data_IF_110916811358
#
_entry.id   IF_110916811358
#
_cell.length_a   1.000
_cell.length_b   1.000
_cell.length_c   1.000
_cell.angle_alpha   90.00
_cell.angle_beta   90.00
_cell.angle_gamma   90.00
#
_symmetry.space_group_name_H-M   'P 1'
#
loop_
_entity.id
_entity.type
_entity.pdbx_description
1 polymer ?
#
# COMPACT_ATOMS: atom_id res chain seq x y z
N UNK A 1 -27.00 54.29 3.66
CA UNK A 1 -25.75 53.29 3.15
C UNK A 1 -26.00 52.04 4.06
N UNK A 2 -26.29 51.08 3.32
CA UNK A 2 -25.99 49.92 3.94
C UNK A 2 -25.13 49.22 3.86
N UNK A 3 -24.44 48.58 5.29
CA UNK A 3 -23.18 47.98 5.13
C UNK A 3 -23.23 46.78 5.00
N UNK A 4 -23.23 46.01 3.97
CA UNK A 4 -23.21 44.68 4.06
C UNK A 4 -21.92 44.13 4.45
N UNK A 5 -22.23 43.01 5.53
CA UNK A 5 -21.23 42.45 6.47
C UNK A 5 -21.14 41.14 5.15
N UNK A 6 -20.20 41.25 4.90
CA UNK A 6 -19.68 39.82 4.36
C UNK A 6 -19.53 38.70 5.44
N UNK A 7 -20.33 37.97 5.57
CA UNK A 7 -20.28 36.16 6.21
C UNK A 7 -19.28 35.56 5.37
N UNK A 8 -17.92 35.27 6.52
CA UNK A 8 -16.86 34.69 6.84
C UNK A 8 -17.53 33.37 6.59
N UNK A 9 -17.63 32.25 5.94
CA UNK A 9 -18.19 30.68 5.86
C UNK A 9 -16.81 30.45 7.05
N UNK A 10 -17.54 29.82 7.77
CA UNK A 10 -16.44 28.66 8.43
C UNK A 10 -15.95 27.95 7.86
N UNK A 11 -13.87 27.86 8.26
CA UNK A 11 -13.52 26.61 7.11
C UNK A 11 -14.23 25.58 7.41
N UNK A 12 -14.31 24.72 6.33
CA UNK A 12 -14.88 23.02 6.21
C UNK A 12 -13.75 21.99 7.18
N UNK A 13 -14.48 21.50 7.85
CA UNK A 13 -13.72 20.42 8.49
C UNK A 13 -12.12 20.08 7.68
N UNK A 14 -10.95 20.11 8.50
CA UNK A 14 -9.77 19.87 7.74
C UNK A 14 -9.79 18.78 7.47
N UNK A 15 -9.31 18.58 5.79
CA UNK A 15 -9.19 16.74 5.45
C UNK A 15 -8.12 16.21 6.56
N UNK A 16 -8.85 14.93 7.03
CA UNK A 16 -7.50 14.19 7.89
C UNK A 16 -6.41 13.88 7.37
N UNK A 17 -5.24 14.15 8.00
CA UNK A 17 -3.92 13.57 7.34
C UNK A 17 -3.80 11.80 7.62
N UNK A 18 -3.73 11.79 6.26
CA UNK A 18 -3.36 9.97 6.06
C UNK A 18 -1.93 9.89 5.76
N UNK A 19 -1.94 8.56 6.22
CA UNK A 19 -0.54 7.47 5.77
C UNK A 19 -1.46 6.29 4.92
N UNK A 20 -0.32 6.06 4.06
CA UNK A 20 -0.87 4.74 3.49
C UNK A 20 0.46 3.65 3.80
N UNK A 21 0.14 2.40 4.57
CA UNK A 21 0.75 1.45 4.14
C UNK A 21 0.21 0.43 3.21
N UNK A 22 1.52 -0.23 3.08
CA UNK A 22 1.67 -1.13 1.51
C UNK A 22 1.77 -2.32 1.71
N UNK A 23 1.17 -3.10 1.59
CA UNK A 23 1.73 -4.58 2.41
C UNK A 23 2.53 -5.45 0.75
N UNK A 24 3.40 -5.91 1.24
CA UNK A 24 4.68 -6.52 0.52
C UNK A 24 4.13 -7.02 -0.87
N UNK A 25 5.21 -7.06 -1.71
CA UNK A 25 5.37 -7.67 -3.07
C UNK A 25 6.17 -9.73 -2.43
N UNK A 26 5.10 -10.56 -3.19
CA UNK A 26 6.37 -11.82 -2.91
C UNK A 26 7.40 -11.96 -3.61
N UNK A 27 9.03 -11.50 -3.08
CA UNK A 27 9.84 -12.13 -3.03
C UNK A 27 9.86 -13.34 -3.46
N UNK A 28 9.78 -14.37 -3.32
CA UNK A 28 9.75 -15.80 -3.67
C UNK A 28 9.50 -16.23 -4.67
N UNK A 29 8.26 -15.88 -5.44
CA UNK A 29 7.42 -15.95 -7.32
C UNK A 29 8.89 -15.53 -8.23
N UNK A 30 8.14 -16.55 -9.14
CA UNK A 30 9.23 -16.14 -10.34
C UNK A 30 9.29 -14.94 -11.04
N UNK A 31 8.80 -13.67 -10.83
CA UNK A 31 8.92 -12.48 -11.33
C UNK A 31 10.37 -11.70 -10.57
N UNK A 32 10.28 -12.48 -9.33
CA UNK A 32 11.42 -11.71 -8.53
C UNK A 32 12.71 -12.54 -8.88
N UNK A 33 12.56 -14.01 -9.18
CA UNK A 33 13.95 -15.20 -9.25
C UNK A 33 13.88 -14.52 -10.93
N UNK A 34 13.40 -13.82 -12.24
CA UNK A 34 13.99 -13.20 -13.14
C UNK A 34 14.59 -12.37 -12.62
N UNK A 35 14.71 -11.41 -11.53
CA UNK A 35 15.32 -10.41 -11.27
C UNK A 35 17.00 -10.68 -10.64
N UNK A 36 16.85 -12.30 -9.57
CA UNK A 36 18.16 -12.34 -9.70
C UNK A 36 19.09 -13.58 -10.05
N UNK A 37 18.64 -13.74 -11.56
CA UNK A 37 19.15 -14.36 -12.58
C UNK A 37 21.04 -13.66 -12.47
N UNK A 38 21.75 -14.55 -12.76
CA UNK A 38 23.23 -14.03 -13.04
C UNK A 38 23.05 -12.90 -14.10
N UNK A 39 22.27 -13.52 -15.45
CA UNK A 39 22.13 -12.62 -16.53
C UNK A 39 20.27 -11.87 -16.21
N UNK A 40 20.20 -11.29 -16.21
CA UNK A 40 18.96 -10.78 -15.57
C UNK A 40 18.52 -9.89 -16.92
N UNK A 41 18.35 -10.16 -18.24
CA UNK A 41 17.77 -9.69 -19.40
C UNK A 41 17.10 -8.82 -19.58
N UNK A 42 16.59 -8.06 -18.02
CA UNK A 42 15.87 -6.90 -17.66
C UNK A 42 16.65 -5.81 -17.23
N UNK A 43 16.20 -4.51 -17.27
CA UNK A 43 16.77 -3.53 -16.89
C UNK A 43 16.85 -3.05 -15.42
N UNK A 44 15.87 -3.54 -14.98
CA UNK A 44 15.89 -3.59 -13.45
C UNK A 44 16.76 -4.34 -12.62
N UNK A 45 16.91 -5.52 -13.32
CA UNK A 45 17.77 -6.46 -12.79
C UNK A 45 19.23 -6.26 -13.05
N UNK A 46 19.33 -5.78 -13.94
CA UNK A 46 20.82 -5.00 -14.29
C UNK A 46 21.10 -3.94 -13.14
N UNK A 47 20.46 -2.67 -12.74
CA UNK A 47 20.04 -1.92 -12.07
C UNK A 47 20.53 -2.77 -10.53
N UNK A 48 20.10 -3.66 -10.17
CA UNK A 48 20.19 -4.64 -8.61
C UNK A 48 21.49 -5.56 -8.59
N UNK A 49 22.09 -5.99 -9.79
CA UNK A 49 23.17 -6.65 -9.73
C UNK A 49 24.92 -5.58 -10.01
N UNK A 50 24.30 -4.17 -10.67
CA UNK A 50 25.23 -3.23 -10.83
C UNK A 50 25.26 -2.09 -9.45
N UNK A 51 25.17 -2.90 -8.63
CA UNK A 51 25.56 -1.90 -7.09
C UNK A 51 25.05 -0.52 -6.95
N UNK A 52 24.30 -0.48 -7.78
CA UNK A 52 23.56 1.39 -7.51
C UNK A 52 22.02 0.79 -6.93
N UNK A 53 21.89 -0.40 -7.16
CA UNK A 53 20.28 -0.63 -6.64
C UNK A 53 18.96 -0.14 -7.53
N UNK A 54 18.06 -0.36 -7.00
CA UNK A 54 16.81 0.12 -7.52
C UNK A 54 15.98 0.61 -6.50
N UNK A 55 14.93 1.54 -6.53
CA UNK A 55 13.71 1.63 -5.61
C UNK A 55 13.06 0.53 -5.30
N UNK A 56 12.46 0.68 -4.04
CA UNK A 56 11.93 -0.64 -3.54
C UNK A 56 10.24 -0.38 -4.19
N UNK A 57 10.23 -0.03 -4.41
CA UNK A 57 8.45 0.90 -5.37
C UNK A 57 8.35 0.13 -6.75
N UNK A 58 9.97 0.50 -7.55
CA UNK A 58 9.86 0.08 -8.59
C UNK A 58 10.23 -1.60 -8.30
N UNK A 59 10.99 -2.25 -7.97
CA UNK A 59 11.50 -3.70 -7.81
C UNK A 59 9.81 -4.08 -7.58
N UNK A 60 8.80 -3.71 -6.38
CA UNK A 60 7.92 -4.63 -5.73
C UNK A 60 7.23 -4.44 -6.78
N UNK A 61 7.02 -3.31 -7.98
CA UNK A 61 6.11 -2.95 -8.80
C UNK A 61 6.49 -3.92 -9.78
N UNK A 62 7.30 -4.72 -10.41
CA UNK A 62 7.81 -5.70 -11.39
C UNK A 62 7.15 -7.09 -11.05
N UNK A 63 8.05 -6.92 -9.17
CA UNK A 63 7.10 -8.59 -8.99
C UNK A 63 6.10 -8.88 -8.43
N UNK A 64 5.53 -7.68 -8.28
CA UNK A 64 3.50 -7.80 -7.74
C UNK A 64 2.44 -7.32 -9.27
N UNK A 65 3.68 -6.75 -9.78
CA UNK A 65 2.86 -5.99 -11.12
C UNK A 65 1.61 -4.78 -10.66
N UNK A 66 0.42 -5.35 -11.68
CA UNK A 66 -0.83 -4.73 -11.34
C UNK A 66 -1.03 -4.13 -9.94
N UNK A 67 -1.05 -5.32 -8.97
CA UNK A 67 -1.34 -5.05 -7.34
C UNK A 67 -0.87 -3.86 -7.13
N UNK A 68 0.44 -4.23 -6.88
CA UNK A 68 1.64 -3.27 -6.37
C UNK A 68 1.56 -1.99 -6.88
N UNK A 69 1.98 -2.03 -8.22
CA UNK A 69 2.15 0.18 -8.96
C UNK A 69 0.53 0.21 -8.76
N UNK A 70 -0.37 -0.57 -8.23
CA UNK A 70 -2.08 0.14 -8.32
C UNK A 70 -1.77 0.79 -6.78
N UNK A 71 -1.37 -0.37 -5.53
CA UNK A 71 -1.10 0.18 -4.21
C UNK A 71 -0.03 1.98 -4.21
N UNK A 72 1.01 1.68 -5.11
CA UNK A 72 2.06 2.96 -5.24
C UNK A 72 1.23 4.00 -5.83
N UNK A 73 0.65 3.56 -6.84
CA UNK A 73 -0.06 5.41 -7.59
C UNK A 73 -1.35 5.56 -6.54
N UNK A 74 -2.45 4.98 -6.56
CA UNK A 74 -3.23 5.14 -4.56
C UNK A 74 -2.50 5.99 -3.99
N UNK A 75 -1.57 5.73 -3.28
CA UNK A 75 -0.68 6.00 -2.15
C UNK A 75 -0.09 7.35 -2.42
N UNK A 76 0.19 7.71 -3.63
CA UNK A 76 0.95 8.62 -4.22
C UNK A 76 -0.15 10.42 -4.39
N UNK A 77 -1.15 9.40 -4.26
CA UNK A 77 -1.95 10.55 -5.49
C UNK A 77 -3.19 10.79 -3.96
N UNK A 78 -3.35 10.30 -3.20
CA UNK A 78 -4.13 10.36 -1.48
C UNK A 78 -3.50 10.58 -0.35
N UNK A 79 -2.16 10.50 -0.22
CA UNK A 79 -1.25 10.89 0.64
C UNK A 79 -1.86 12.11 0.94
N UNK A 80 -1.84 12.24 2.67
CA UNK A 80 -1.46 13.24 3.25
C UNK A 80 -1.17 13.31 4.51
N UNK A 81 0.59 13.20 4.32
CA UNK A 81 1.24 13.16 5.63
C UNK A 81 0.99 14.35 6.72
N UNK A 82 1.37 14.23 7.92
CA UNK A 82 1.14 14.79 8.97
C UNK A 82 2.67 15.35 8.63
N UNK A 83 3.03 16.97 8.86
CA UNK A 83 3.97 17.79 8.61
C UNK A 83 5.46 17.28 9.12
N UNK A 84 6.62 17.27 8.27
CA UNK A 84 7.71 16.33 8.12
C UNK A 84 7.52 14.88 8.17
N UNK A 85 6.77 14.05 8.02
CA UNK A 85 6.33 12.97 7.73
C UNK A 85 6.36 12.30 6.54
N UNK A 86 6.63 11.25 6.49
CA UNK A 86 6.45 10.59 4.89
C UNK A 86 5.13 9.97 4.84
N UNK A 87 4.87 9.78 4.20
CA UNK A 87 2.81 9.73 3.53
C UNK A 87 2.59 8.10 3.14
N UNK A 88 3.81 7.41 3.06
CA UNK A 88 4.07 6.11 2.17
C UNK A 88 5.09 5.17 2.70
N UNK A 89 4.63 4.12 3.15
CA UNK A 89 5.54 3.42 3.98
C UNK A 89 5.12 1.60 3.00
N UNK A 90 6.14 1.24 2.65
CA UNK A 90 6.30 -0.49 2.32
C UNK A 90 6.35 -1.02 3.51
N UNK A 91 5.82 -2.26 3.88
CA UNK A 91 5.67 -2.96 4.52
C UNK A 91 6.72 -3.95 3.62
N UNK A 92 7.99 -4.43 4.37
CA UNK A 92 9.34 -5.46 3.52
C UNK A 92 9.20 -6.75 4.52
N UNK A 93 9.51 -7.63 3.78
CA UNK A 93 10.09 -9.39 4.49
C UNK A 93 10.77 -9.02 5.66
N UNK A 94 12.04 -8.31 6.01
CA UNK A 94 12.69 -8.28 6.91
C UNK A 94 13.67 -6.81 7.27
N UNK A 95 13.07 -6.00 6.51
CA UNK A 95 13.55 -4.26 7.24
C UNK A 95 12.34 -3.69 7.82
N UNK A 96 11.46 -4.21 8.33
CA UNK A 96 10.07 -3.16 8.40
C UNK A 96 9.27 -2.51 7.47
N UNK A 97 9.30 -1.15 7.91
CA UNK A 97 8.87 0.02 7.38
C UNK A 97 9.73 0.62 6.18
N UNK A 98 9.55 0.96 4.85
CA UNK A 98 10.70 1.44 3.90
C UNK A 98 9.75 2.24 3.06
N UNK A 99 10.04 3.63 3.25
CA UNK A 99 9.85 4.16 1.98
C UNK A 99 9.94 3.70 0.41
N UNK A 100 9.00 3.98 -0.55
CA UNK A 100 9.16 3.42 -1.42
C UNK A 100 10.57 4.15 -2.33
N UNK A 101 10.96 4.64 -2.39
CA UNK A 101 12.08 5.53 -2.51
C UNK A 101 13.13 4.72 -2.22
N UNK A 102 13.08 3.76 -0.82
CA UNK A 102 14.65 3.04 -0.64
C UNK A 102 15.14 1.94 -1.46
N UNK A 103 16.55 2.34 -1.53
CA UNK A 103 17.32 1.48 -2.47
C UNK A 103 17.35 -0.08 -2.26
N UNK A 104 17.26 -0.97 -2.65
CA UNK A 104 17.24 -2.43 -2.78
C UNK A 104 18.33 -2.53 -3.73
N UNK A 105 18.99 -3.82 -3.28
CA UNK A 105 20.41 -4.35 -3.80
C UNK A 105 20.13 -5.52 -4.08
N UNK A 106 20.76 -6.30 -5.14
CA UNK A 106 20.40 -7.71 -4.89
C UNK A 106 20.36 -8.76 -3.78
N UNK A 107 21.30 -8.29 -2.97
CA UNK A 107 21.54 -9.07 -1.64
C UNK A 107 19.84 -8.64 -0.77
N UNK A 108 19.63 -7.48 -0.80
CA UNK A 108 18.25 -7.37 0.07
C UNK A 108 17.38 -8.28 -0.67
N UNK A 109 17.00 -8.02 -2.00
CA UNK A 109 16.04 -9.15 -2.46
C UNK A 109 15.78 -10.62 -2.31
N UNK A 110 17.27 -10.93 -2.58
CA UNK A 110 17.36 -12.26 -2.15
C UNK A 110 17.47 -11.98 -0.45
N UNK A 111 18.01 -12.05 0.81
CA UNK A 111 16.93 -11.74 1.87
C UNK A 111 15.74 -11.70 2.24
N UNK A 112 14.75 -11.00 1.40
CA UNK A 112 13.20 -10.48 1.19
C UNK A 112 12.73 -12.30 0.43
N UNK A 113 13.81 -12.64 0.15
CA UNK A 113 12.61 -14.25 -0.28
C UNK A 113 12.74 -14.73 0.31
N UNK A 114 14.07 -15.28 1.24
CA UNK A 114 14.48 -15.97 2.57
C UNK A 114 13.37 -15.68 3.75
N UNK A 115 12.65 -14.24 3.76
CA UNK A 115 12.35 -14.20 4.99
C UNK A 115 10.29 -14.50 4.49
N UNK A 116 9.64 -15.09 5.63
CA UNK A 116 8.17 -15.68 5.17
C UNK A 116 7.51 -14.59 5.92
N UNK A 117 6.59 -13.80 4.92
CA UNK A 117 5.68 -12.72 5.68
C UNK A 117 4.40 -13.55 6.32
N UNK A 118 4.97 -13.41 7.71
CA UNK A 118 4.16 -14.37 8.50
C UNK A 118 4.22 -14.06 9.98
N UNK A 119 3.28 -13.58 10.83
CA UNK A 119 3.53 -12.92 12.10
C UNK A 119 4.21 -13.49 13.25
N UNK A 120 4.39 -14.74 13.01
CA UNK A 120 5.02 -15.90 13.69
C UNK A 120 7.03 -15.87 13.35
N UNK A 121 6.92 -15.00 12.22
CA UNK A 121 8.42 -14.91 11.73
C UNK A 121 9.32 -13.57 12.75
N UNK A 122 10.18 -13.85 13.45
CA UNK A 122 10.73 -12.94 14.05
C UNK A 122 11.11 -12.30 13.20
N UNK A 123 12.23 -12.43 12.41
CA UNK A 123 12.88 -11.49 11.20
C UNK A 123 11.92 -10.64 10.52
N UNK A 124 10.45 -11.04 10.66
CA UNK A 124 9.30 -10.23 10.06
C UNK A 124 8.73 -9.27 10.89
N UNK A 125 8.55 -9.73 11.79
CA UNK A 125 7.68 -9.48 13.03
C UNK A 125 8.31 -8.08 13.73
N UNK A 126 9.40 -8.47 14.02
CA UNK A 126 10.49 -7.52 15.20
C UNK A 126 10.96 -6.61 14.53
N UNK A 127 11.17 -6.17 13.08
CA UNK A 127 11.35 -4.79 12.40
C UNK A 127 10.42 -3.98 11.88
N UNK A 128 9.20 -5.19 12.23
CA UNK A 128 7.74 -4.11 11.50
C UNK A 128 7.40 -3.77 13.44
N UNK A 129 7.60 -4.18 14.20
CA UNK A 129 6.82 -3.42 15.42
C UNK A 129 7.72 -2.70 15.97
N UNK A 130 8.99 -2.59 15.44
CA UNK A 130 9.63 -1.68 16.11
C UNK A 130 9.82 -0.24 15.20
N UNK A 131 9.47 -0.40 14.07
CA UNK A 131 8.95 0.70 12.76
C UNK A 131 7.66 1.17 13.58
N UNK A 132 6.62 0.67 13.56
CA UNK A 132 5.40 0.92 13.94
C UNK A 132 5.43 1.96 15.38
N UNK A 133 6.28 1.05 16.50
CA UNK A 133 6.20 1.98 17.43
C UNK A 133 6.90 3.22 17.28
N UNK A 134 8.09 3.03 16.75
CA UNK A 134 8.42 4.52 16.41
C UNK A 134 7.67 5.63 15.86
N UNK A 135 6.76 4.93 14.87
CA UNK A 135 5.87 5.99 13.87
C UNK A 135 4.82 6.55 14.43
N UNK A 136 4.21 5.43 15.88
CA UNK A 136 2.41 5.19 15.76
C UNK A 136 2.60 6.81 16.47
N UNK A 137 3.27 7.73 17.39
CA UNK A 137 2.82 9.00 17.74
C UNK A 137 3.29 10.09 16.96
N UNK A 138 3.77 9.89 15.62
CA UNK A 138 3.92 11.37 15.15
C UNK A 138 2.81 10.55 13.89
N UNK A 139 2.03 9.51 14.07
CA UNK A 139 0.59 9.45 13.12
C UNK A 139 -0.07 9.31 14.51
N UNK A 140 -0.51 9.84 15.51
CA UNK A 140 -1.21 9.96 16.20
C UNK A 140 -3.07 10.68 15.56
N UNK A 141 -2.81 11.97 14.93
CA UNK A 141 -4.07 12.51 14.58
C UNK A 141 -4.20 12.11 12.58
N UNK A 142 -3.29 11.05 12.55
CA UNK A 142 -3.89 10.64 10.77
C UNK A 142 -4.46 9.36 11.13
N UNK A 143 -4.93 8.75 9.64
CA UNK A 143 -5.75 8.21 9.24
C UNK A 143 -4.39 6.95 8.66
N UNK A 144 -4.60 5.73 9.22
CA UNK A 144 -3.30 4.80 8.78
C UNK A 144 -3.87 3.92 7.96
N UNK A 145 -3.86 4.16 6.26
CA UNK A 145 -4.78 3.37 5.90
C UNK A 145 -3.84 1.77 5.16
N UNK A 146 -4.56 0.46 4.93
CA UNK A 146 -3.35 -0.88 4.71
C UNK A 146 -4.04 -0.86 3.12
N UNK A 147 -3.05 -0.29 2.29
CA UNK A 147 -3.16 -1.13 0.98
C UNK A 147 -2.77 -3.05 1.25
N UNK A 148 -3.53 -3.45 1.86
CA UNK A 148 -3.22 -5.06 1.58
C UNK A 148 -4.87 -6.25 1.61
N UNK A 149 -4.27 -7.47 1.82
CA UNK A 149 -5.21 -8.30 1.77
C UNK A 149 -5.28 -8.39 3.38
N UNK A 150 -6.63 -8.48 3.82
CA UNK A 150 -7.01 -8.56 5.31
C UNK A 150 -7.37 -10.14 5.27
N UNK A 151 -7.35 -10.94 4.42
CA UNK A 151 -7.89 -12.45 4.40
C UNK A 151 -6.76 -13.23 5.79
N UNK A 152 -5.59 -12.75 5.62
CA UNK A 152 -4.72 -13.24 6.44
C UNK A 152 -4.40 -12.78 7.67
N UNK A 153 -3.24 -13.14 8.93
CA UNK A 153 -3.24 -12.66 10.41
C UNK A 153 -1.90 -11.80 9.53
N UNK A 154 -0.66 -12.41 8.41
CA UNK A 154 0.61 -12.11 8.28
C UNK A 154 0.82 -10.45 8.60
N UNK A 155 0.35 -9.17 8.94
CA UNK A 155 0.18 -7.89 9.10
C UNK A 155 -1.01 -7.57 9.97
N UNK A 156 -1.73 -8.24 9.96
CA UNK A 156 -3.53 -7.63 10.40
C UNK A 156 -3.32 -7.37 12.41
N UNK A 157 -2.58 -8.36 12.47
CA UNK A 157 -2.67 -8.30 14.04
C UNK A 157 -1.25 -7.24 14.52
N UNK A 158 -0.53 -7.28 13.51
CA UNK A 158 0.74 -6.54 13.98
C UNK A 158 0.02 -4.95 14.06
N UNK A 159 -0.10 -4.84 12.92
CA UNK A 159 -0.98 -3.23 13.13
C UNK A 159 -1.69 -2.84 13.86
N UNK A 160 -2.58 -3.58 14.15
CA UNK A 160 -3.88 -3.31 15.61
C UNK A 160 -3.24 -3.30 16.87
N UNK A 161 -2.31 -4.13 16.67
CA UNK A 161 -1.45 -4.02 17.91
C UNK A 161 -0.73 -3.22 18.52
N UNK A 162 -0.36 -1.86 17.84
CA UNK A 162 0.47 -0.88 17.62
C UNK A 162 -0.42 0.64 17.79
N UNK A 163 -1.76 -0.19 16.73
CA UNK A 163 -2.38 1.31 16.22
C UNK A 163 -3.63 1.32 16.31
N UNK A 164 -4.12 0.17 17.20
CA UNK A 164 -5.59 0.03 17.26
C UNK A 164 -6.81 0.01 16.08
N UNK A 165 -7.54 0.73 16.56
CA UNK A 165 -8.74 1.23 15.42
C UNK A 165 -8.32 2.59 14.65
N UNK A 166 -7.22 3.42 14.78
CA UNK A 166 -6.98 3.98 13.53
C UNK A 166 -6.29 3.30 12.22
N UNK A 167 -6.24 1.87 12.13
CA UNK A 167 -5.76 1.40 11.01
C UNK A 167 -7.02 1.25 9.86
N UNK A 168 -7.14 1.80 9.11
CA UNK A 168 -8.28 1.54 8.25
C UNK A 168 -7.67 0.81 6.71
N UNK A 169 -8.96 0.41 6.29
CA UNK A 169 -8.47 -0.52 4.93
C UNK A 169 -10.05 -0.17 4.04
N UNK A 170 -9.41 0.10 3.04
CA UNK A 170 -10.87 0.22 1.85
C UNK A 170 -11.82 -1.08 1.80
N UNK A 171 -12.75 -0.63 1.69
CA UNK A 171 -13.80 -1.73 2.29
C UNK A 171 -14.56 -1.86 0.57
N UNK A 172 -13.86 -1.87 -0.56
CA UNK A 172 -14.33 -2.22 -1.47
C UNK A 172 -13.14 -3.55 -1.91
N UNK A 173 -11.98 -3.71 -1.32
CA UNK A 173 -11.46 -4.89 -1.41
C UNK A 173 -11.93 -5.97 -0.78
N UNK A 174 -12.87 -6.01 -0.37
CA UNK A 174 -13.47 -7.64 0.33
C UNK A 174 -14.17 -8.34 -0.86
N UNK A 175 -13.70 -9.50 -1.09
CA UNK A 175 -14.09 -10.22 -2.08
C UNK A 175 -13.22 -9.85 -3.53
N UNK A 176 -12.24 -9.28 -3.44
CA UNK A 176 -11.46 -9.08 -4.76
C UNK A 176 -10.12 -9.79 -4.57
N UNK A 177 -9.91 -10.33 -5.74
CA UNK A 177 -8.31 -10.50 -5.57
C UNK A 177 -7.71 -9.54 -6.22
N UNK A 178 -6.47 -9.73 -6.41
CA UNK A 178 -5.31 -8.63 -6.06
C UNK A 178 -5.34 -8.24 -7.34
N UNK A 179 -5.53 -8.33 -8.43
CA UNK A 179 -5.51 -7.96 -10.35
C UNK A 179 -7.03 -6.94 -10.25
N UNK A 180 -7.94 -7.55 -9.21
CA UNK A 180 -8.87 -6.58 -9.21
C UNK A 180 -9.00 -5.67 -8.26
N UNK A 181 -8.46 -5.82 -7.43
CA UNK A 181 -7.74 -4.67 -5.74
C UNK A 181 -7.10 -3.32 -7.14
N UNK A 182 -6.09 -3.61 -7.73
CA UNK A 182 -5.24 -2.97 -8.37
C UNK A 182 -5.56 -2.14 -9.51
N UNK A 183 -6.56 -3.19 -10.55
CA UNK A 183 -7.60 -2.14 -10.94
C UNK A 183 -8.31 -1.19 -10.27
N UNK A 184 -8.99 -1.42 -9.52
CA UNK A 184 -9.52 -0.60 -9.10
C UNK A 184 -9.01 0.80 -8.44
N UNK A 185 -7.75 0.59 -7.48
CA UNK A 185 -7.15 1.82 -7.30
C UNK A 185 -6.31 2.60 -8.50
N UNK A 186 -6.31 2.13 -9.32
CA UNK A 186 -5.89 2.84 -10.92
C UNK A 186 -7.10 3.68 -11.20
N UNK A 187 -8.13 3.23 -11.36
CA UNK A 187 -9.46 3.89 -11.54
C UNK A 187 -9.81 5.07 -10.41
N UNK A 188 -9.67 5.01 -9.14
CA UNK A 188 -9.77 6.02 -8.08
C UNK A 188 -9.01 6.60 -8.21
N UNK A 189 -7.41 6.28 -8.97
CA UNK A 189 -6.78 7.83 -9.46
C UNK A 189 -7.25 8.67 -10.74
N UNK A 190 -7.27 7.83 -11.33
CA UNK A 190 -7.93 8.60 -12.67
C UNK A 190 -9.24 9.21 -12.29
N UNK A 191 -10.46 8.90 -11.48
CA UNK A 191 -11.31 9.59 -11.54
C UNK A 191 -11.36 10.19 -10.09
N UNK A 192 -9.92 10.74 -10.17
CA UNK A 192 -9.36 11.31 -8.60
C UNK A 192 -10.68 11.17 -7.60
N UNK A 193 -10.82 10.16 -7.17
CA UNK A 193 -11.84 9.51 -6.10
C UNK A 193 -11.26 8.87 -4.97
N UNK A 194 -11.40 8.91 -3.64
CA UNK A 194 -10.70 7.74 -2.97
C UNK A 194 -11.48 6.86 -2.79
N UNK A 195 -11.26 5.50 -2.13
CA UNK A 195 -11.90 4.66 -2.00
C UNK A 195 -12.44 4.69 -0.60
N UNK A 196 -13.39 3.94 -0.33
CA UNK A 196 -14.19 3.88 1.40
C UNK A 196 -13.47 3.23 2.12
N UNK A 197 -13.24 4.00 3.45
CA UNK A 197 -12.24 3.23 4.13
C UNK A 197 -13.29 3.02 5.46
N UNK A 198 -12.90 1.56 6.08
CA UNK A 198 -13.37 1.40 7.25
C UNK A 198 -12.35 0.81 8.26
N UNK A 199 -12.76 1.28 9.78
CA UNK A 199 -11.77 0.35 10.59
C UNK A 199 -11.00 -1.64 10.22
N UNK A 200 -9.97 -1.07 10.19
CA UNK A 200 -9.28 -2.94 10.20
C UNK A 200 -10.04 -3.66 11.11
N UNK A 201 -10.25 -3.23 12.86
CA UNK A 201 -10.88 -3.63 13.59
C UNK A 201 -12.18 -4.03 13.13
N UNK A 202 -12.48 -5.86 13.69
CA UNK A 202 -13.72 -6.05 13.00
C UNK A 202 -14.32 -6.13 11.54
N UNK A 203 -13.50 -5.45 11.09
CA UNK A 203 -13.49 -5.69 9.28
C UNK A 203 -14.13 -7.14 8.88
N UNK A 204 -15.14 -7.13 7.77
CA UNK A 204 -15.32 -8.29 7.05
C UNK A 204 -13.72 -8.97 6.54
N UNK A 205 -13.64 -9.88 7.18
CA UNK A 205 -12.27 -10.46 5.80
C UNK A 205 -12.17 -11.28 4.93
N UNK A 206 -13.43 -11.61 4.79
CA UNK A 206 -14.16 -12.84 3.69
C UNK A 206 -15.31 -12.27 3.49
N UNK A 207 -15.32 -12.10 2.23
CA UNK A 207 -16.84 -11.74 1.34
C UNK A 207 -17.11 -12.13 0.26
N UNK A 208 -18.31 -11.56 -0.36
CA UNK A 208 -18.44 -12.38 -1.89
C UNK A 208 -17.61 -11.66 -2.56
N UNK A 209 -17.23 -12.18 -3.91
CA UNK A 209 -16.97 -11.81 -5.01
C UNK A 209 -17.67 -10.77 -5.89
N UNK A 210 -17.33 -10.03 -6.09
CA UNK A 210 -18.12 -8.20 -6.33
C UNK A 210 -18.20 -8.85 -7.82
N UNK A 211 -18.94 -8.44 -9.12
CA UNK A 211 -19.34 -7.66 -10.19
C UNK A 211 -17.64 -7.67 -10.63
N UNK A 212 -17.43 -8.53 -11.94
CA UNK A 212 -16.09 -7.69 -12.55
C UNK A 212 -16.44 -5.89 -12.46
N UNK A 213 -15.09 -5.63 -12.48
CA UNK A 213 -15.06 -3.79 -13.09
C UNK A 213 -15.06 -4.46 -14.70
N UNK A 214 -16.08 -3.01 -15.14
CA UNK A 214 -15.95 -2.74 -16.26
C UNK A 214 -14.59 -3.09 -17.28
N UNK A 215 -15.05 -2.74 -18.45
CA UNK A 215 -13.00 -2.37 -19.53
C UNK A 215 -12.89 -0.77 -19.68
N UNK A 216 -11.75 -0.87 -19.45
CA UNK A 216 -11.43 0.57 -19.52
C UNK A 216 -11.99 1.03 -20.87
N UNK A 217 -12.92 1.80 -20.92
CA UNK A 217 -13.28 2.73 -22.65
C UNK A 217 -13.98 2.18 -23.22
N UNK A 218 -15.02 0.96 -22.58
CA UNK A 218 -16.12 0.49 -23.40
C UNK A 218 -17.33 1.16 -22.70
N UNK A 219 -18.15 1.67 -23.57
CA UNK A 219 -19.68 2.16 -23.59
C UNK A 219 -20.03 0.99 -23.00
N UNK A 220 -21.01 1.12 -22.09
CA UNK A 220 -22.18 0.08 -21.59
C UNK A 220 -22.93 -0.87 -22.59
N UNK A 221 -22.37 -1.98 -22.68
CA UNK A 221 -23.12 -3.15 -23.83
C UNK A 221 -24.38 -2.81 -23.36
N UNK A 222 -25.63 -2.43 -24.05
CA UNK A 222 -26.82 -2.80 -23.39
C UNK A 222 -27.21 -3.99 -24.24
N UNK A 223 -27.40 -4.85 -22.81
CA UNK A 223 -27.74 -5.85 -22.81
C UNK A 223 -29.56 -5.90 -23.50
N UNK A 224 -29.77 -5.66 -25.20
CA UNK A 224 -31.12 -6.16 -25.32
C UNK A 224 -31.64 -7.70 -24.80
#
# INVERSE_FOLDING_TARGET
>A
MATGATKLTAPGPAEPFRVFLLSPADCSGKRAELLQRPDPGHPLGRKLHGGGGAALGEVFSFVSSLYFRGKLAYARAFALPPRGQGGIHVITPSDGLRPPESLLRLHDLRRYAGVPVDAEEERYRRPLLRDLRALAPAWAEAEVVLLGSIASRKYVELLTAVLGDRVLFPSDFVGRGDMSRGGLMLRSVEERRELPYVPLLGAVRRGQRPARLPPKGGEPREVT
#
